data_IF_191229234674
#
_entry.id   IF_191229234674
#
_cell.length_a   1.000
_cell.length_b   1.000
_cell.length_c   1.000
_cell.angle_alpha   90.00
_cell.angle_beta   90.00
_cell.angle_gamma   90.00
#
_symmetry.space_group_name_H-M   'P 1'
#
loop_
_entity.id
_entity.type
_entity.pdbx_description
1 polymer ?
#
# COMPACT_ATOMS: atom_id res chain seq x y z
N UNK A 1 -9.44 -14.27 -4.32
CA UNK A 1 -8.58 -14.38 -4.95
C UNK A 1 -7.28 -14.14 -4.36
N UNK A 2 -5.91 -14.66 -5.20
CA UNK A 2 -4.54 -14.85 -4.51
C UNK A 2 -4.34 -13.53 -4.61
N UNK A 3 -3.86 -12.78 -3.70
CA UNK A 3 -2.95 -11.55 -3.67
C UNK A 3 -1.61 -11.82 -4.57
N UNK A 4 -1.24 -10.55 -4.75
CA UNK A 4 0.73 -10.27 -6.12
C UNK A 4 1.39 -10.20 -5.07
N UNK A 5 2.14 -10.73 -4.52
CA UNK A 5 3.95 -10.49 -3.90
C UNK A 5 4.08 -8.95 -4.83
N UNK A 6 4.30 -7.66 -4.11
CA UNK A 6 5.63 -7.22 -4.21
C UNK A 6 6.33 -6.41 -3.69
N UNK A 7 7.75 -6.19 -3.90
CA UNK A 7 8.68 -6.30 -3.67
C UNK A 7 8.80 -4.36 -3.93
N UNK A 8 9.37 -4.04 -3.12
CA UNK A 8 9.59 -2.61 -3.64
C UNK A 8 10.15 -1.56 -3.21
N UNK A 9 10.92 -0.01 -2.67
CA UNK A 9 11.47 0.90 -1.58
C UNK A 9 10.07 1.61 -1.13
N UNK A 10 10.03 1.68 0.06
CA UNK A 10 9.47 3.06 0.68
C UNK A 10 10.19 3.57 1.32
N UNK A 11 10.39 5.07 1.15
CA UNK A 11 11.03 5.68 2.30
C UNK A 11 12.50 5.53 2.43
N UNK A 12 13.39 4.71 0.94
CA UNK A 12 14.47 4.24 1.32
C UNK A 12 14.79 2.93 1.99
N UNK A 13 13.73 2.25 2.36
CA UNK A 13 14.10 0.80 2.75
C UNK A 13 12.88 -0.05 2.05
N UNK A 14 13.67 -1.33 1.57
CA UNK A 14 13.47 -2.42 0.78
C UNK A 14 12.38 -2.83 2.04
N UNK A 15 11.03 -2.92 1.13
CA UNK A 15 9.34 -3.43 1.38
C UNK A 15 9.59 -4.89 0.47
N UNK A 16 8.67 -5.50 1.24
CA UNK A 16 7.85 -6.74 0.73
C UNK A 16 6.53 -6.84 0.85
N UNK A 17 5.29 -6.79 0.28
CA UNK A 17 4.07 -7.27 0.60
C UNK A 17 3.22 -7.90 -0.17
N UNK A 18 1.89 -8.40 0.33
CA UNK A 18 1.15 -8.99 -0.14
C UNK A 18 0.05 -7.89 -0.98
N UNK A 19 -0.15 -7.66 -2.50
CA UNK A 19 -1.01 -6.55 -2.92
C UNK A 19 -2.04 -7.63 -3.05
N UNK A 20 -3.88 -7.02 -2.51
CA UNK A 20 -4.96 -7.47 -3.44
C UNK A 20 -5.28 -6.40 -4.72
N UNK A 21 -5.54 -7.07 -5.98
CA UNK A 21 -5.92 -6.73 -6.92
C UNK A 21 -6.70 -5.23 -7.20
N UNK A 22 -7.57 -5.24 -6.11
CA UNK A 22 -8.32 -4.02 -5.74
C UNK A 22 -8.13 -3.72 -4.56
N UNK A 23 -6.70 -3.24 -4.34
CA UNK A 23 -6.49 -2.70 -3.11
C UNK A 23 -5.47 -1.62 -3.80
N UNK A 24 -5.93 -0.31 -3.22
CA UNK A 24 -4.94 0.62 -3.43
C UNK A 24 -4.01 0.96 -2.76
N UNK A 25 -2.45 1.23 -3.41
CA UNK A 25 -1.46 1.68 -2.55
C UNK A 25 -2.01 2.73 -1.36
N UNK A 26 -2.46 3.70 -1.22
CA UNK A 26 -3.16 3.89 -0.04
C UNK A 26 -3.73 3.34 0.73
N UNK A 27 -4.22 2.47 0.77
CA UNK A 27 -4.71 1.34 1.13
C UNK A 27 -3.68 0.50 1.69
N UNK A 28 -2.94 0.38 0.93
CA UNK A 28 -1.69 -1.09 1.71
C UNK A 28 -0.94 -0.29 2.30
N UNK A 29 -0.81 1.16 2.51
CA UNK A 29 -0.10 2.02 3.10
C UNK A 29 0.01 2.04 4.79
N UNK A 30 -1.18 3.04 4.40
CA UNK A 30 -2.04 2.77 5.79
C UNK A 30 -2.44 1.25 6.12
N UNK A 31 -3.10 0.41 5.98
CA UNK A 31 -3.41 -0.66 6.97
C UNK A 31 -3.08 -1.52 6.81
N UNK A 32 -1.59 -1.89 5.96
CA UNK A 32 -0.89 -2.96 6.22
C UNK A 32 0.40 -2.66 6.60
N UNK A 33 0.53 -1.93 6.06
CA UNK A 33 2.27 -0.87 6.68
C UNK A 33 2.61 -0.29 7.92
N UNK A 34 0.90 0.60 8.41
CA UNK A 34 1.05 1.46 9.29
C UNK A 34 1.23 3.15 9.18
N UNK A 35 1.51 3.40 7.99
CA UNK A 35 2.04 4.36 7.36
C UNK A 35 0.93 5.30 6.85
N UNK A 36 0.57 5.94 8.21
CA UNK A 36 -0.89 6.46 8.10
C UNK A 36 -0.12 8.54 7.66
N UNK A 37 0.92 8.93 7.39
CA UNK A 37 0.97 10.38 7.00
C UNK A 37 0.13 10.53 5.63
N UNK A 38 0.37 9.44 4.78
CA UNK A 38 -0.61 9.67 3.34
C UNK A 38 -2.06 9.81 3.93
N UNK A 39 -3.07 10.66 3.26
CA UNK A 39 -4.09 10.54 3.53
C UNK A 39 -4.85 10.58 2.87
N UNK A 40 -6.26 10.21 3.36
CA UNK A 40 -6.98 9.91 2.08
C UNK A 40 -7.97 11.10 2.21
N UNK A 41 -8.45 12.12 0.69
CA UNK A 41 -9.54 13.28 0.99
C UNK A 41 -10.17 12.73 0.79
N UNK A 42 -10.96 12.83 -0.73
CA UNK A 42 -12.21 11.97 -1.30
C UNK A 42 -12.08 11.14 -2.22
N UNK A 43 -11.03 10.57 -2.43
CA UNK A 43 -10.85 8.77 -2.95
C UNK A 43 -11.00 9.14 -4.82
N UNK A 44 -11.20 10.07 -5.40
CA UNK A 44 -11.63 10.71 -6.85
C UNK A 44 -9.99 11.03 -7.12
N UNK A 45 -9.24 10.74 -6.86
CA UNK A 45 -7.79 11.57 -7.48
C UNK A 45 -7.69 13.34 -6.42
#
# INVERSE_FOLDING_TARGET
>A
MAGTLVSTMINGDATEFVCQTGETLLEVLRNRLGLTGSKEGCGTG
#
